data_IF_655739393846
#
_entry.id   IF_655739393846
#
_cell.length_a   1.000
_cell.length_b   1.000
_cell.length_c   1.000
_cell.angle_alpha   90.00
_cell.angle_beta   90.00
_cell.angle_gamma   90.00
#
_symmetry.space_group_name_H-M   'P 1'
#
loop_
_entity.id
_entity.type
_entity.pdbx_description
1 polymer ?
#
# COMPACT_ATOMS: atom_id res chain seq x y z
N UNK A 1 4.62 4.32 -8.27
CA UNK A 1 5.32 4.69 -6.92
C UNK A 1 6.68 4.71 -6.36
N UNK A 2 7.31 5.27 -6.06
CA UNK A 2 8.51 5.73 -5.27
C UNK A 2 8.45 4.13 -4.26
N UNK A 3 9.68 3.26 -4.40
CA UNK A 3 9.56 2.19 -3.76
C UNK A 3 10.91 2.33 -2.41
N UNK A 4 10.94 1.90 -1.23
CA UNK A 4 12.63 1.48 -0.84
C UNK A 4 13.09 0.61 -1.90
N UNK A 5 14.33 1.34 -1.97
CA UNK A 5 15.24 0.32 -2.61
C UNK A 5 15.51 -1.01 -2.56
N UNK A 6 14.82 -2.06 -3.31
CA UNK A 6 14.80 -3.37 -3.12
C UNK A 6 16.31 -4.22 -3.98
N UNK A 7 16.98 -4.92 -3.44
CA UNK A 7 17.94 -5.92 -4.23
C UNK A 7 17.31 -6.45 -5.06
N UNK A 8 17.32 -6.63 -6.01
CA UNK A 8 17.42 -8.04 -7.48
C UNK A 8 18.27 -8.93 -7.58
N UNK A 9 18.39 -10.01 -7.55
CA UNK A 9 19.21 -10.77 -8.67
C UNK A 9 18.89 -11.44 -9.85
N UNK A 10 19.51 -10.57 -11.05
CA UNK A 10 19.13 -10.27 -12.53
C UNK A 10 17.34 -10.18 -12.53
N UNK A 11 17.38 -9.01 -13.63
CA UNK A 11 16.29 -8.91 -14.22
C UNK A 11 15.88 -10.21 -14.85
N UNK A 12 15.16 -11.42 -14.30
CA UNK A 12 14.92 -12.36 -14.97
C UNK A 12 13.52 -12.04 -16.55
N UNK A 13 13.99 -13.50 -17.09
CA UNK A 13 13.37 -13.53 -18.52
C UNK A 13 11.85 -12.93 -18.76
N UNK A 14 11.33 -12.82 -17.90
CA UNK A 14 9.57 -12.05 -17.65
C UNK A 14 9.75 -10.76 -17.87
N UNK A 15 10.99 -10.27 -17.89
CA UNK A 15 11.13 -8.08 -17.85
C UNK A 15 11.20 -8.31 -19.04
N UNK A 16 10.47 -6.93 -19.89
CA UNK A 16 11.31 -6.74 -20.89
C UNK A 16 11.96 -4.79 -20.93
N UNK A 17 12.78 -4.43 -21.08
CA UNK A 17 13.73 -3.77 -21.00
C UNK A 17 12.70 -2.57 -22.16
N UNK A 18 12.25 -1.53 -21.47
CA UNK A 18 11.44 -0.47 -22.39
C UNK A 18 12.16 0.71 -22.90
N UNK A 19 13.53 1.05 -21.60
CA UNK A 19 14.24 2.13 -21.86
C UNK A 19 15.60 1.96 -20.85
N UNK A 20 16.55 2.71 -21.57
CA UNK A 20 17.57 2.32 -20.31
C UNK A 20 18.15 3.59 -20.56
N UNK A 21 19.40 3.69 -19.49
CA UNK A 21 20.59 5.04 -19.61
C UNK A 21 21.54 4.29 -18.93
N UNK A 22 22.84 4.98 -19.01
CA UNK A 22 23.56 4.13 -18.29
C UNK A 22 23.45 3.68 -16.34
N UNK A 23 22.89 4.46 -15.86
CA UNK A 23 22.06 3.85 -14.84
C UNK A 23 20.98 3.39 -14.24
N UNK A 24 20.04 3.51 -15.20
CA UNK A 24 18.45 3.25 -14.89
C UNK A 24 17.88 2.58 -16.56
N UNK A 25 17.36 1.29 -15.62
CA UNK A 25 16.40 0.49 -16.72
C UNK A 25 15.11 1.14 -15.93
N UNK A 26 14.25 1.11 -17.18
CA UNK A 26 13.26 0.60 -17.01
C UNK A 26 12.34 -0.37 -18.01
N UNK A 27 11.45 -1.37 -17.04
CA UNK A 27 10.96 -2.47 -17.65
C UNK A 27 9.61 -2.98 -17.38
N UNK A 28 9.05 -3.52 -18.21
CA UNK A 28 7.63 -3.79 -18.29
C UNK A 28 7.53 -5.52 -18.04
N UNK A 29 6.76 -5.97 -17.30
CA UNK A 29 6.47 -7.37 -17.20
C UNK A 29 5.84 -7.91 -18.68
N UNK A 30 6.21 -9.10 -18.94
CA UNK A 30 5.70 -9.75 -20.19
C UNK A 30 4.00 -10.35 -19.59
N UNK A 31 2.84 -10.40 -19.91
CA UNK A 31 1.72 -11.03 -20.32
C UNK A 31 0.99 -10.11 -19.41
N UNK A 32 1.28 -9.06 -18.58
CA UNK A 32 0.30 -7.88 -18.35
C UNK A 32 0.03 -6.79 -19.21
N UNK A 33 -1.85 -7.00 -19.79
CA UNK A 33 -2.14 -6.44 -20.34
C UNK A 33 -2.44 -6.20 -21.78
N UNK A 34 -2.50 -7.23 -22.23
CA UNK A 34 -2.41 -7.44 -23.55
C UNK A 34 -3.17 -8.58 -24.43
N UNK A 35 -4.46 -8.45 -23.96
CA UNK A 35 -5.34 -9.56 -24.93
C UNK A 35 -4.96 -10.92 -25.18
N UNK A 36 -5.57 -12.15 -24.49
CA UNK A 36 -5.91 -13.25 -24.63
C UNK A 36 -5.20 -14.84 -25.86
N UNK A 37 -4.92 -15.22 -24.82
CA UNK A 37 -3.69 -16.11 -24.75
C UNK A 37 -3.07 -16.73 -24.20
N UNK A 38 -3.26 -18.72 -24.07
CA UNK A 38 -3.04 -19.43 -23.44
C UNK A 38 -1.77 -19.41 -22.79
N UNK A 39 -0.90 -18.48 -23.46
CA UNK A 39 0.61 -18.22 -22.79
C UNK A 39 0.64 -17.63 -21.69
N UNK A 40 -0.65 -17.09 -21.15
CA UNK A 40 -0.38 -16.53 -19.24
C UNK A 40 -0.59 -17.58 -18.52
N UNK A 41 -0.41 -18.27 -18.22
CA UNK A 41 -0.95 -19.66 -17.36
C UNK A 41 0.02 -20.44 -16.89
N UNK A 42 1.02 -20.09 -17.64
CA UNK A 42 2.25 -20.92 -17.49
C UNK A 42 3.45 -20.27 -16.38
N UNK A 43 3.34 -19.26 -16.67
CA UNK A 43 4.39 -18.05 -15.74
C UNK A 43 4.27 -18.02 -14.32
N UNK A 44 2.41 -18.80 -13.60
CA UNK A 44 1.93 -17.99 -12.48
C UNK A 44 2.18 -19.03 -11.13
N UNK A 45 3.07 -20.10 -11.19
CA UNK A 45 3.13 -20.45 -9.95
C UNK A 45 4.52 -20.73 -8.95
N UNK A 46 6.14 -19.84 -10.26
CA UNK A 46 7.18 -19.74 -9.03
C UNK A 46 7.36 -18.30 -8.87
N UNK A 47 6.52 -17.57 -9.49
CA UNK A 47 6.53 -16.14 -9.11
C UNK A 47 5.89 -15.84 -7.63
N UNK A 48 5.19 -16.60 -7.78
CA UNK A 48 4.03 -16.29 -6.91
C UNK A 48 4.74 -16.12 -5.14
N UNK A 49 5.86 -16.61 -4.81
CA UNK A 49 6.44 -17.05 -3.70
C UNK A 49 7.44 -15.82 -3.60
N UNK A 50 8.30 -15.40 -4.33
CA UNK A 50 9.28 -14.35 -4.02
C UNK A 50 9.61 -12.81 -4.59
N UNK A 51 8.24 -12.57 -4.93
CA UNK A 51 7.93 -11.06 -5.09
C UNK A 51 6.71 -10.76 -5.21
N UNK A 52 6.27 -10.07 -3.91
CA UNK A 52 4.70 -9.71 -3.22
C UNK A 52 4.82 -8.28 -4.21
N UNK A 53 5.41 -8.01 -4.83
CA UNK A 53 5.20 -6.27 -5.61
C UNK A 53 5.38 -7.22 -6.87
N UNK A 54 5.11 -7.81 -7.30
CA UNK A 54 4.68 -8.82 -8.98
C UNK A 54 2.97 -8.58 -8.96
N UNK A 55 2.61 -8.85 -8.04
CA UNK A 55 1.11 -9.01 -8.16
C UNK A 55 0.34 -7.19 -8.71
N UNK A 56 0.85 -6.58 -8.36
CA UNK A 56 0.69 -4.95 -8.20
C UNK A 56 1.15 -3.99 -9.25
N UNK A 57 1.92 -4.14 -9.54
CA UNK A 57 2.40 -3.04 -10.38
C UNK A 57 3.75 -3.52 -11.89
N UNK A 58 3.08 -3.45 -12.76
CA UNK A 58 3.63 -4.30 -13.96
C UNK A 58 4.83 -3.52 -14.69
N UNK A 59 5.09 -2.32 -14.39
CA UNK A 59 6.08 -1.33 -14.67
C UNK A 59 7.16 -1.57 -13.37
N UNK A 60 8.33 -1.43 -13.74
CA UNK A 60 9.39 -1.01 -12.21
C UNK A 60 10.67 -0.12 -13.38
N UNK A 61 11.38 0.58 -12.75
CA UNK A 61 12.74 0.71 -12.54
C UNK A 61 13.88 0.54 -11.60
N UNK A 62 14.71 -0.21 -12.70
CA UNK A 62 15.99 -0.82 -11.79
C UNK A 62 17.04 0.67 -11.57
N UNK A 63 17.81 0.62 -10.67
CA UNK A 63 19.61 1.59 -10.75
C UNK A 63 20.35 0.15 -11.09
N UNK A 64 21.31 0.13 -12.02
CA UNK A 64 22.33 -0.68 -12.57
C UNK A 64 23.59 0.43 -12.29
N UNK A 65 24.48 -0.13 -11.95
CA UNK A 65 25.59 0.58 -12.39
C UNK A 65 26.99 -0.84 -12.68
N UNK A 66 27.66 -0.22 -13.43
CA UNK A 66 28.96 -0.60 -14.47
C UNK A 66 29.62 -2.13 -14.20
N UNK A 67 29.42 -2.01 -12.45
CA UNK A 67 30.72 -2.86 -12.24
C UNK A 67 30.45 -4.17 -11.43
N UNK A 68 28.85 -3.77 -10.93
CA UNK A 68 27.90 -4.31 -10.21
C UNK A 68 26.88 -5.30 -10.73
N UNK A 69 26.62 -6.94 -10.31
CA UNK A 69 25.96 -7.74 -11.17
C UNK A 69 24.64 -7.33 -10.25
N UNK A 70 25.08 -6.27 -9.21
CA UNK A 70 23.20 -6.43 -8.32
C UNK A 70 22.59 -5.12 -8.87
N UNK A 71 21.24 -5.31 -9.25
CA UNK A 71 20.20 -4.24 -9.66
C UNK A 71 19.60 -4.09 -8.35
N UNK A 72 18.68 -2.62 -8.02
CA UNK A 72 18.09 -2.05 -7.16
C UNK A 72 16.83 -1.72 -7.83
N UNK A 73 15.49 -2.34 -7.19
CA UNK A 73 14.82 -1.99 -8.04
C UNK A 73 14.34 -0.20 -7.04
N UNK A 74 14.10 0.37 -7.65
CA UNK A 74 13.74 1.94 -7.12
C UNK A 74 12.51 2.82 -7.10
N UNK A 75 11.47 2.19 -8.00
CA UNK A 75 10.24 2.40 -8.38
C UNK A 75 9.57 1.54 -9.13
N UNK A 76 8.26 1.19 -8.78
CA UNK A 76 6.96 0.48 -8.99
C UNK A 76 5.86 1.19 -9.99
N UNK A 77 5.34 0.93 -11.33
CA UNK A 77 3.94 1.62 -11.61
C UNK A 77 3.18 0.26 -11.91
N UNK A 78 1.51 1.14 -11.74
CA UNK A 78 0.64 0.15 -12.60
C UNK A 78 0.39 0.85 -13.54
N UNK A 79 1.06 1.72 -14.71
CA UNK A 79 1.01 2.19 -15.71
C UNK A 79 1.62 2.63 -15.71
N UNK A 80 2.27 2.52 -17.73
CA UNK A 80 2.78 3.45 -18.08
C UNK A 80 3.64 4.92 -17.90
N UNK A 81 2.39 5.81 -18.00
CA UNK A 81 1.92 7.12 -17.50
C UNK A 81 3.00 6.71 -15.86
N UNK A 82 2.38 6.43 -15.22
CA UNK A 82 2.92 6.70 -13.81
C UNK A 82 4.36 6.39 -13.80
N UNK A 83 4.78 5.53 -14.10
CA UNK A 83 6.97 5.01 -13.81
C UNK A 83 7.35 6.19 -14.96
N UNK A 84 6.69 6.71 -16.39
CA UNK A 84 7.36 7.16 -16.86
C UNK A 84 7.31 8.66 -16.16
N UNK A 85 6.40 9.16 -15.59
CA UNK A 85 6.53 10.44 -14.48
C UNK A 85 8.10 10.17 -13.68
N UNK A 86 8.32 9.06 -12.92
CA UNK A 86 9.40 8.47 -12.22
C UNK A 86 10.62 8.85 -12.97
N UNK A 87 10.59 8.38 -14.23
CA UNK A 87 12.00 7.98 -15.40
C UNK A 87 12.04 9.16 -15.81
N UNK A 88 11.50 9.95 -16.10
CA UNK A 88 11.56 11.72 -16.65
C UNK A 88 12.37 12.25 -14.73
N UNK A 89 11.69 12.14 -14.11
CA UNK A 89 12.35 12.89 -12.65
C UNK A 89 13.66 12.24 -12.68
N UNK A 90 13.79 10.96 -12.80
CA UNK A 90 15.61 10.61 -12.53
C UNK A 90 16.40 11.16 -13.36
N UNK A 91 15.87 11.30 -14.80
CA UNK A 91 16.64 11.87 -15.77
C UNK A 91 16.87 13.09 -15.70
N UNK A 92 15.74 13.78 -15.00
CA UNK A 92 15.98 15.31 -15.10
C UNK A 92 16.88 15.98 -13.75
N UNK A 93 16.54 15.49 -12.74
CA UNK A 93 17.07 15.28 -11.21
C UNK A 93 18.65 14.93 -10.80
N UNK A 94 18.26 13.68 -11.30
CA UNK A 94 19.85 12.94 -10.82
C UNK A 94 20.94 12.28 -12.33
N UNK A 95 21.02 11.87 -13.03
CA UNK A 95 21.48 11.90 -14.30
C UNK A 95 22.71 12.30 -14.42
N UNK A 96 22.58 13.36 -14.92
CA UNK A 96 24.04 14.46 -14.68
C UNK A 96 24.91 14.28 -13.25
N UNK A 97 24.53 14.64 -11.92
CA UNK A 97 25.13 14.53 -10.88
C UNK A 97 25.40 12.91 -10.62
N UNK A 98 24.94 11.85 -10.85
CA UNK A 98 25.34 10.43 -11.18
C UNK A 98 26.57 10.19 -12.24
N UNK A 99 25.92 10.46 -13.21
CA UNK A 99 27.84 10.46 -14.08
C UNK A 99 29.11 11.00 -13.90
N UNK A 100 29.02 12.25 -12.72
CA UNK A 100 30.50 12.72 -12.05
C UNK A 100 31.00 11.90 -11.22
N UNK A 101 29.94 10.69 -10.73
CA UNK A 101 30.87 9.66 -9.44
C UNK A 101 31.65 8.36 -10.37
N UNK A 102 33.02 8.72 -9.89
CA UNK A 102 34.12 8.30 -10.36
C UNK A 102 33.89 6.34 -9.34
N UNK A 103 32.76 6.13 -8.84
CA UNK A 103 32.60 5.12 -7.55
C UNK A 103 31.17 4.67 -7.92
N UNK A 104 31.41 3.43 -8.52
CA UNK A 104 29.80 2.77 -8.08
C UNK A 104 28.91 2.62 -6.62
N UNK A 105 29.49 2.33 -5.63
CA UNK A 105 29.30 2.21 -4.28
C UNK A 105 28.59 3.59 -4.03
N UNK A 106 29.30 4.77 -4.44
CA UNK A 106 28.80 5.94 -4.27
C UNK A 106 27.40 6.44 -5.36
N UNK A 107 27.50 6.30 -6.19
CA UNK A 107 26.32 6.09 -7.04
C UNK A 107 25.45 5.72 -6.53
N UNK A 108 25.46 4.50 -5.99
CA UNK A 108 24.32 3.78 -4.95
C UNK A 108 23.75 4.12 -4.24
N UNK A 109 24.65 4.52 -3.45
CA UNK A 109 24.93 5.31 -1.85
C UNK A 109 23.51 6.57 -1.72
N UNK A 110 24.21 7.39 -3.07
CA UNK A 110 23.90 8.98 -3.16
C UNK A 110 22.15 8.33 -4.06
N UNK A 111 21.75 7.32 -4.80
CA UNK A 111 20.79 7.87 -5.54
C UNK A 111 19.60 6.98 -3.98
N UNK A 112 20.28 5.59 -3.44
CA UNK A 112 19.13 5.45 -2.69
C UNK A 112 18.73 6.19 -1.61
N UNK A 113 19.79 7.16 -1.05
CA UNK A 113 19.47 8.37 -0.24
C UNK A 113 18.64 9.31 -1.06
N UNK A 114 18.71 9.83 -1.77
CA UNK A 114 17.54 10.57 -2.56
C UNK A 114 16.36 9.82 -2.62
N UNK A 115 16.13 8.87 -3.33
CA UNK A 115 14.97 7.76 -3.38
C UNK A 115 14.29 7.97 -1.51
N UNK A 116 14.65 7.18 -0.94
CA UNK A 116 14.53 7.48 0.45
C UNK A 116 14.28 8.80 0.81
N UNK A 117 14.57 9.80 0.49
CA UNK A 117 14.35 11.33 0.78
C UNK A 117 13.12 11.65 0.48
N UNK A 118 12.82 11.06 -0.85
CA UNK A 118 11.94 12.18 -1.91
C UNK A 118 10.20 10.70 -1.28
N UNK A 119 10.54 9.72 -0.72
CA UNK A 119 9.47 8.95 0.43
C UNK A 119 9.45 9.17 1.22
N UNK A 120 10.74 9.71 1.91
CA UNK A 120 10.09 10.36 3.63
C UNK A 120 9.74 12.33 3.28
N UNK A 121 9.94 12.46 2.10
CA UNK A 121 9.06 13.76 2.10
C UNK A 121 7.64 13.42 1.69
N UNK A 122 7.20 12.57 0.80
CA UNK A 122 5.95 12.32 0.23
C UNK A 122 5.12 11.45 1.42
N UNK A 123 5.47 10.97 2.43
CA UNK A 123 5.15 10.66 3.51
C UNK A 123 4.75 11.68 4.61
N UNK A 124 5.57 12.82 4.46
CA UNK A 124 5.63 13.90 5.86
C UNK A 124 4.30 14.68 4.93
N UNK A 125 4.26 14.61 3.23
CA UNK A 125 3.35 15.45 2.69
C UNK A 125 1.90 14.95 2.84
N UNK A 126 2.07 13.56 3.16
CA UNK A 126 0.77 12.67 3.17
C UNK A 126 0.39 12.65 5.08
N UNK A 127 1.35 13.02 5.51
CA UNK A 127 1.22 13.14 6.99
C UNK A 127 1.07 14.92 7.35
N UNK A 128 1.15 15.63 6.17
CA UNK A 128 1.06 17.10 6.46
C UNK A 128 -0.14 17.31 5.48
N UNK A 129 -1.01 16.43 4.71
CA UNK A 129 -1.83 16.75 3.80
C UNK A 129 -2.79 15.22 4.31
N UNK A 130 -3.22 14.96 5.41
CA UNK A 130 -4.86 14.92 6.02
C UNK A 130 -4.02 14.94 7.64
N UNK A 131 -5.00 15.28 8.55
CA UNK A 131 -6.42 16.21 8.41
C UNK A 131 -6.26 17.68 9.16
N UNK A 132 -6.92 18.75 8.40
CA UNK A 132 -7.92 19.30 8.74
C UNK A 132 -9.41 19.39 8.50
N UNK A 133 -9.82 18.40 7.49
CA UNK A 133 -10.78 18.34 7.26
C UNK A 133 -11.41 16.77 7.80
N UNK A 134 -10.35 15.58 8.38
CA UNK A 134 -10.89 14.10 8.76
C UNK A 134 -10.77 15.40 10.41
N UNK A 135 -10.44 16.48 10.84
CA UNK A 135 -10.40 17.00 12.29
C UNK A 135 -12.30 16.66 12.62
N UNK A 136 -12.69 16.97 11.36
CA UNK A 136 -14.43 17.29 11.47
C UNK A 136 -14.58 16.01 11.52
N UNK A 137 -14.39 15.07 10.69
CA UNK A 137 -15.11 14.07 10.12
C UNK A 137 -14.89 12.81 11.52
N UNK A 138 -13.49 12.75 11.91
CA UNK A 138 -13.11 12.00 13.53
C UNK A 138 -13.40 12.50 14.46
N UNK A 139 -14.11 13.78 14.48
CA UNK A 139 -14.91 14.56 15.66
C UNK A 139 -16.42 14.26 15.12
N UNK A 140 -17.06 14.33 14.35
CA UNK A 140 -18.24 13.22 13.65
C UNK A 140 -18.70 12.13 14.14
N UNK A 141 -17.52 11.56 13.74
CA UNK A 141 -17.42 9.62 14.38
C UNK A 141 -17.48 9.60 15.87
N UNK A 142 -16.46 10.40 16.71
CA UNK A 142 -16.58 10.54 17.47
C UNK A 142 -17.72 10.70 18.79
N UNK A 143 -18.43 11.87 18.26
CA UNK A 143 -19.63 12.59 18.29
C UNK A 143 -20.84 11.30 18.31
N UNK A 144 -20.67 10.57 17.14
CA UNK A 144 -21.72 9.71 16.35
C UNK A 144 -21.58 8.60 17.17
N UNK A 145 -20.75 7.96 17.50
CA UNK A 145 -19.72 6.75 18.62
C UNK A 145 -20.43 7.30 19.90
N UNK A 146 -20.37 8.24 20.69
CA UNK A 146 -20.78 8.81 21.83
C UNK A 146 -22.42 8.41 21.88
N UNK A 147 -23.12 8.83 20.58
CA UNK A 147 -24.17 9.49 20.70
C UNK A 147 -24.69 7.76 20.42
N UNK A 148 -24.56 7.01 19.45
CA UNK A 148 -24.75 5.88 18.95
C UNK A 148 -24.82 4.57 20.41
N UNK A 149 -23.63 4.57 21.34
CA UNK A 149 -23.53 3.73 22.08
C UNK A 149 -23.42 3.99 23.66
N UNK A 150 -24.13 5.46 24.01
CA UNK A 150 -24.05 6.18 25.34
C UNK A 150 -22.71 6.40 25.82
N UNK A 151 -21.46 6.81 25.23
CA UNK A 151 -19.99 6.29 25.70
C UNK A 151 -19.57 7.74 26.53
N UNK A 152 -19.28 7.39 27.90
CA UNK A 152 -18.77 8.89 28.80
C UNK A 152 -18.47 10.00 27.74
N UNK A 153 -17.89 10.92 28.60
CA UNK A 153 -17.03 11.60 27.77
C UNK A 153 -15.67 11.78 28.09
N UNK A 154 -15.17 10.55 28.88
CA UNK A 154 -13.59 10.39 29.35
C UNK A 154 -13.21 9.41 28.18
N UNK A 155 -14.56 8.43 27.57
CA UNK A 155 -13.93 7.99 26.45
C UNK A 155 -13.60 8.69 24.77
N UNK A 156 -12.33 8.09 24.83
CA UNK A 156 -11.64 8.48 23.64
C UNK A 156 -11.83 8.05 22.43
N UNK A 157 -12.10 8.08 20.96
CA UNK A 157 -12.16 7.36 19.97
C UNK A 157 -10.31 7.36 19.63
N UNK A 158 -10.03 6.29 19.59
CA UNK A 158 -8.80 5.76 19.04
C UNK A 158 -9.08 5.50 17.43
N UNK A 159 -9.70 4.89 16.84
CA UNK A 159 -10.04 4.80 15.19
C UNK A 159 -11.19 4.10 14.95
N UNK A 160 -11.63 4.69 13.72
CA UNK A 160 -12.97 3.74 13.15
C UNK A 160 -12.54 3.07 11.81
N UNK A 161 -13.13 1.91 11.71
CA UNK A 161 -13.20 1.34 10.10
C UNK A 161 -14.78 1.16 9.62
N UNK A 162 -15.03 1.22 8.34
CA UNK A 162 -16.08 0.59 7.60
C UNK A 162 -15.67 -1.30 7.76
N UNK A 163 -16.82 -1.77 7.87
CA UNK A 163 -16.68 -3.17 7.73
C UNK A 163 -17.72 -3.82 7.72
N UNK A 164 -17.47 -5.53 7.66
CA UNK A 164 -19.31 -5.94 8.16
C UNK A 164 -18.83 -7.23 8.49
N UNK A 165 -20.11 -7.14 9.42
CA UNK A 165 -20.14 -8.22 10.70
C UNK A 165 -20.77 -9.47 10.27
N UNK A 166 -20.21 -10.34 10.55
CA UNK A 166 -21.03 -11.52 9.76
C UNK A 166 -21.82 -12.57 11.31
N UNK A 167 -22.79 -12.43 11.11
CA UNK A 167 -23.49 -13.31 12.22
C UNK A 167 -24.53 -14.07 11.66
N UNK A 168 -24.11 -15.50 11.74
CA UNK A 168 -24.83 -16.31 10.79
C UNK A 168 -24.74 -15.77 9.27
N UNK A 169 -25.56 -16.15 8.50
CA UNK A 169 -25.48 -16.12 7.10
C UNK A 169 -25.40 -14.93 6.37
N UNK A 170 -26.04 -13.34 6.80
CA UNK A 170 -26.51 -12.27 6.41
C UNK A 170 -24.99 -11.73 6.89
N UNK A 171 -24.19 -11.20 6.07
CA UNK A 171 -23.10 -9.80 6.41
C UNK A 171 -23.90 -8.89 6.68
N UNK A 172 -23.53 -7.89 8.00
CA UNK A 172 -24.36 -6.61 7.90
C UNK A 172 -22.90 -6.10 8.03
N UNK A 173 -23.29 -4.88 6.88
CA UNK A 173 -22.29 -3.97 6.67
C UNK A 173 -22.46 -2.51 7.55
N UNK A 174 -21.47 -2.12 8.29
CA UNK A 174 -21.43 -1.06 9.16
C UNK A 174 -20.05 -0.56 9.57
N UNK A 175 -19.94 -0.09 10.61
CA UNK A 175 -18.87 0.76 11.37
C UNK A 175 -18.23 0.24 12.57
N UNK A 176 -17.04 -0.12 12.61
CA UNK A 176 -16.09 -0.31 13.83
C UNK A 176 -15.65 0.96 14.44
N UNK A 177 -16.06 1.37 15.75
CA UNK A 177 -15.19 2.17 16.50
C UNK A 177 -14.64 1.80 17.52
N UNK A 178 -13.17 1.78 17.46
CA UNK A 178 -12.58 1.49 18.22
C UNK A 178 -12.06 2.76 19.41
N UNK A 179 -12.03 2.80 20.49
CA UNK A 179 -12.13 3.45 21.74
C UNK A 179 -11.04 3.15 22.76
N UNK A 180 -10.41 3.80 23.76
CA UNK A 180 -9.43 3.09 24.94
C UNK A 180 -9.85 1.49 25.32
N UNK A 181 -10.87 1.88 25.84
CA UNK A 181 -11.29 1.23 26.69
C UNK A 181 -12.69 -0.19 25.78
N UNK A 182 -13.15 0.15 24.81
CA UNK A 182 -14.39 -0.32 24.07
C UNK A 182 -13.88 -0.61 22.50
N UNK A 183 -14.48 -1.65 22.06
CA UNK A 183 -14.76 -2.18 20.60
C UNK A 183 -16.35 -2.22 20.64
N UNK A 184 -16.53 -0.95 19.30
CA UNK A 184 -18.19 -0.96 19.37
C UNK A 184 -18.78 -1.26 18.18
N UNK A 185 -19.64 -1.65 17.49
CA UNK A 185 -19.69 -1.80 16.29
C UNK A 185 -21.56 -1.66 16.21
N UNK A 186 -21.67 -0.95 15.18
CA UNK A 186 -22.51 -0.12 14.34
C UNK A 186 -22.81 -0.58 13.01
N UNK A 187 -24.04 -1.14 12.77
CA UNK A 187 -24.56 -1.87 11.31
C UNK A 187 -26.02 -0.91 10.85
N UNK A 188 -25.98 -0.86 9.68
CA UNK A 188 -26.98 -0.41 8.47
C UNK A 188 -27.76 -1.92 8.14
N UNK A 189 -29.41 -1.72 8.57
CA UNK A 189 -30.04 -2.50 8.13
C UNK A 189 -30.90 -1.89 7.51
N UNK A 190 -31.11 -1.99 5.73
CA UNK A 190 -32.27 -1.50 4.70
C UNK A 190 -33.18 -3.25 5.42
N UNK A 191 -34.67 -2.59 5.56
CA UNK A 191 -35.75 -3.18 5.17
C UNK A 191 -36.86 -3.53 5.65
N UNK A 192 -37.63 -2.83 6.11
CA UNK A 192 -38.55 -3.39 6.42
C UNK A 192 -39.68 -3.64 7.80
N UNK A 193 -40.17 -3.41 8.60
CA UNK A 193 -41.05 -3.63 10.14
C UNK A 193 -40.77 -4.81 10.80
N UNK A 194 -40.14 -4.33 11.70
CA UNK A 194 -39.16 -5.05 12.90
C UNK A 194 -37.68 -4.85 13.14
N UNK A 195 -37.47 -3.40 12.85
CA UNK A 195 -36.05 -2.73 13.23
C UNK A 195 -35.27 -2.94 14.68
N UNK A 196 -34.59 -4.32 14.38
CA UNK A 196 -33.63 -4.43 15.83
C UNK A 196 -32.22 -3.63 15.09
N UNK A 197 -32.19 -2.61 16.15
CA UNK A 197 -30.75 -1.97 15.81
C UNK A 197 -30.12 -2.37 16.65
N UNK A 198 -28.77 -3.41 15.99
CA UNK A 198 -27.58 -3.84 16.67
C UNK A 198 -26.67 -3.19 17.47
N UNK A 199 -26.70 -2.25 18.66
CA UNK A 199 -25.45 -1.58 18.91
C UNK A 199 -25.22 -2.79 20.33
N UNK A 200 -23.74 -2.73 20.00
CA UNK A 200 -22.93 -4.04 20.63
C UNK A 200 -21.74 -3.26 20.85
N UNK A 201 -21.27 -2.63 22.18
CA UNK A 201 -19.98 -2.88 22.84
C UNK A 201 -19.26 -3.84 23.37
N UNK A 202 -18.31 -4.08 23.15
CA UNK A 202 -17.50 -4.84 23.87
C UNK A 202 -15.90 -4.09 24.68
N UNK A 203 -16.37 -4.55 26.03
CA UNK A 203 -15.03 -4.15 26.91
C UNK A 203 -13.94 -5.12 26.34
N UNK A 204 -12.87 -4.45 26.38
CA UNK A 204 -11.33 -5.43 26.10
C UNK A 204 -11.05 -6.13 26.83
N UNK A 205 -11.80 -6.46 28.20
CA UNK A 205 -11.59 -7.58 29.06
C UNK A 205 -12.00 -8.80 28.95
N UNK A 206 -12.22 -9.05 26.93
CA UNK A 206 -12.72 -10.33 26.87
C UNK A 206 -11.58 -10.86 26.40
N UNK A 207 -10.57 -12.08 26.78
CA UNK A 207 -9.86 -13.23 26.75
C UNK A 207 -10.30 -13.72 25.73
N UNK A 208 -10.08 -13.51 24.27
CA UNK A 208 -10.03 -14.00 23.01
C UNK A 208 -9.88 -15.56 23.42
N UNK A 209 -11.27 -16.64 23.91
CA UNK A 209 -11.07 -18.31 23.85
C UNK A 209 -11.35 -18.24 22.77
N UNK A 210 -10.20 -19.50 22.01
CA UNK A 210 -10.57 -20.03 20.88
C UNK A 210 -11.31 -21.29 20.77
N UNK A 211 -12.09 -20.99 19.81
CA UNK A 211 -13.06 -22.30 19.98
C UNK A 211 -12.65 -22.91 18.92
N UNK A 212 -11.78 -24.04 18.63
CA UNK A 212 -11.92 -24.78 17.86
C UNK A 212 -12.80 -25.88 17.23
N UNK A 213 -13.35 -25.68 15.69
CA UNK A 213 -14.61 -27.20 16.08
C UNK A 213 -13.81 -28.43 15.57
N UNK A 214 -14.33 -29.51 16.51
CA UNK A 214 -14.06 -30.44 16.06
C UNK A 214 -15.02 -31.66 14.46
#
# INVERSE_FOLDING_TARGET
MWIHPEEVLLAGPLWVSERANPFFILQRRRGHGRGGGLSGLLVGTLDVVLDSSARVAPYRILLQTADSQVFWTVACGASRKEITEHWDWLEANLLQTVAIFDNDEDVTTFVKGKILGIIAEDKRLQQGEEPEEDCGKFREAELKMRRLFGMPEEEKLVNYYSCSFWKGRVPRQGWLYLSINHLCFYSFLLGKEGEHFQRRVFSTDQSLHHTHPL
#
